data_IF_116176378832
#
_entry.id   IF_116176378832
#
_cell.length_a   1.000
_cell.length_b   1.000
_cell.length_c   1.000
_cell.angle_alpha   90.00
_cell.angle_beta   90.00
_cell.angle_gamma   90.00
#
_symmetry.space_group_name_H-M   'P 1'
#
loop_
_entity.id
_entity.type
_entity.pdbx_description
1 polymer ?
#
# COMPACT_ATOMS: atom_id res chain seq x y z
N UNK A 1 5.42 -15.47 24.53
CA UNK A 1 6.72 -15.01 23.31
C UNK A 1 7.19 -13.67 22.67
N UNK A 2 7.98 -13.58 23.23
CA UNK A 2 9.39 -12.06 23.40
C UNK A 2 9.50 -11.84 21.68
N UNK A 3 8.59 -10.96 21.28
CA UNK A 3 8.89 -10.63 20.20
C UNK A 3 10.14 -9.91 19.75
N UNK A 4 11.12 -10.23 18.77
CA UNK A 4 12.30 -9.85 18.17
C UNK A 4 12.18 -8.82 17.63
N UNK A 5 10.33 -8.16 17.33
CA UNK A 5 10.79 -7.10 16.40
C UNK A 5 11.09 -5.71 16.89
N UNK A 6 11.51 -5.51 18.38
CA UNK A 6 11.61 -3.94 18.56
C UNK A 6 10.31 -2.93 18.76
N UNK A 7 9.68 -3.53 18.16
CA UNK A 7 8.37 -2.76 17.89
C UNK A 7 8.10 -2.16 16.51
N UNK A 8 9.06 -2.62 15.36
CA UNK A 8 9.43 -2.19 14.08
C UNK A 8 8.68 -3.03 13.39
N UNK A 9 7.82 -2.22 12.08
CA UNK A 9 7.40 -3.55 10.66
C UNK A 9 8.58 -2.87 9.96
N UNK A 10 8.86 -3.86 8.87
CA UNK A 10 10.12 -3.25 8.04
C UNK A 10 8.85 -3.35 6.46
N UNK A 11 8.95 -2.73 6.30
CA UNK A 11 8.27 -1.77 4.92
C UNK A 11 8.36 -1.66 3.55
N UNK A 12 8.21 -1.90 2.79
CA UNK A 12 8.71 -1.35 0.96
C UNK A 12 7.59 -0.78 0.31
N UNK A 13 7.37 0.49 -0.66
CA UNK A 13 6.89 0.58 -1.67
C UNK A 13 7.80 0.17 -2.90
N UNK A 14 7.19 -0.65 -3.72
CA UNK A 14 7.98 -0.80 -5.33
C UNK A 14 7.18 -0.11 -6.11
N UNK A 15 8.18 0.16 -6.96
CA UNK A 15 7.31 0.83 -8.77
C UNK A 15 8.15 -0.77 -9.25
N UNK A 16 7.44 -1.48 -10.43
CA UNK A 16 8.14 -2.30 -11.59
C UNK A 16 8.32 -1.40 -12.63
N UNK A 17 8.42 -2.12 -13.39
CA UNK A 17 8.44 -1.31 -15.23
C UNK A 17 7.47 -2.01 -15.29
N UNK A 18 6.15 -1.39 -15.57
CA UNK A 18 5.47 -2.51 -16.67
C UNK A 18 5.22 -2.73 -18.26
N UNK A 19 4.43 -3.27 -18.65
CA UNK A 19 3.73 -3.25 -19.97
C UNK A 19 2.37 -3.40 -19.82
N UNK A 20 1.53 -2.38 -20.61
CA UNK A 20 0.09 -2.43 -19.87
C UNK A 20 -0.51 -3.49 -21.04
N UNK A 21 -1.14 -4.40 -20.53
CA UNK A 21 -1.86 -5.67 -20.73
C UNK A 21 -0.89 -6.92 -20.70
N UNK A 22 0.21 -6.63 -20.94
CA UNK A 22 1.05 -7.49 -20.79
C UNK A 22 0.86 -8.39 -19.16
N UNK A 23 0.41 -9.31 -18.61
CA UNK A 23 0.00 -9.62 -16.82
C UNK A 23 1.62 -10.52 -16.93
N UNK A 24 1.94 -11.55 -17.73
CA UNK A 24 3.30 -11.99 -17.49
C UNK A 24 4.52 -11.56 -17.49
N UNK A 25 4.76 -10.58 -18.64
CA UNK A 25 5.93 -9.50 -18.19
C UNK A 25 5.59 -8.83 -16.70
N UNK A 26 4.44 -8.34 -16.20
CA UNK A 26 4.31 -7.37 -14.97
C UNK A 26 4.66 -8.56 -13.70
N UNK A 27 3.85 -10.05 -13.85
CA UNK A 27 4.00 -10.64 -12.46
C UNK A 27 5.89 -11.05 -12.83
N UNK A 28 6.53 -11.15 -13.41
CA UNK A 28 7.71 -11.17 -13.28
C UNK A 28 8.50 -10.52 -12.27
N UNK A 29 7.90 -8.73 -13.16
CA UNK A 29 8.52 -7.63 -12.50
C UNK A 29 8.10 -8.02 -10.87
N UNK A 30 6.80 -7.89 -10.85
CA UNK A 30 6.60 -8.26 -9.14
C UNK A 30 7.43 -9.40 -8.12
N UNK A 31 7.44 -10.44 -8.97
CA UNK A 31 7.96 -11.12 -8.04
C UNK A 31 9.67 -11.35 -7.83
N UNK A 32 10.01 -10.36 -9.13
CA UNK A 32 11.68 -9.69 -8.74
C UNK A 32 11.73 -9.29 -7.86
N UNK A 33 11.02 -7.91 -7.96
CA UNK A 33 10.97 -6.95 -6.87
C UNK A 33 10.64 -7.31 -5.40
N UNK A 34 9.80 -8.30 -5.56
CA UNK A 34 9.07 -8.56 -4.46
C UNK A 34 10.37 -10.34 -3.61
N UNK A 35 11.56 -10.85 -4.50
CA UNK A 35 12.33 -11.05 -4.13
C UNK A 35 13.42 -10.35 -3.56
N UNK A 36 13.44 -9.50 -4.42
CA UNK A 36 15.07 -8.37 -3.36
C UNK A 36 14.22 -7.55 -2.13
N UNK A 37 13.00 -7.50 -1.80
CA UNK A 37 11.84 -7.27 -0.77
C UNK A 37 11.98 -8.46 0.48
N UNK A 38 11.82 -9.36 0.07
CA UNK A 38 12.24 -10.89 0.86
C UNK A 38 13.54 -11.02 0.77
N UNK A 39 15.12 -10.83 -0.01
CA UNK A 39 15.81 -10.72 0.80
C UNK A 39 16.68 -9.78 1.72
N UNK A 40 15.93 -8.40 1.93
CA UNK A 40 15.97 -7.72 2.81
C UNK A 40 15.39 -7.62 4.23
N UNK A 41 14.71 -8.92 4.03
CA UNK A 41 13.76 -9.21 5.56
C UNK A 41 12.68 -8.16 5.77
N UNK A 42 12.12 -7.74 4.41
CA UNK A 42 10.24 -6.88 4.12
C UNK A 42 9.50 -8.04 4.68
N UNK A 43 8.74 -7.36 5.88
CA UNK A 43 7.59 -7.83 6.22
C UNK A 43 5.96 -7.58 5.05
N UNK A 44 5.96 -5.97 4.66
CA UNK A 44 4.79 -6.03 4.04
C UNK A 44 5.57 -5.15 2.83
N UNK A 45 5.31 -5.35 0.85
CA UNK A 45 5.66 -4.62 0.06
C UNK A 45 4.14 -4.60 -0.75
N UNK A 46 4.56 -3.00 -1.25
CA UNK A 46 3.69 -2.53 -1.65
C UNK A 46 3.59 -2.20 -2.78
N UNK A 47 3.10 -2.62 -4.12
CA UNK A 47 2.55 -2.23 -5.16
C UNK A 47 2.21 -1.31 -5.66
N UNK A 48 2.17 -0.26 -7.16
CA UNK A 48 1.10 0.62 -7.82
C UNK A 48 -0.57 -0.13 -7.71
N UNK A 49 -1.38 0.75 -7.97
CA UNK A 49 -2.36 0.57 -8.45
C UNK A 49 -2.78 -0.13 -9.88
N UNK A 50 -3.53 -1.49 -10.21
CA UNK A 50 -3.52 -2.17 -10.90
C UNK A 50 -1.64 -2.47 -11.86
N UNK A 51 -1.20 -2.72 -10.88
CA UNK A 51 0.30 -3.11 -11.18
C UNK A 51 0.79 -4.35 -12.27
N UNK A 52 -0.67 -5.13 -11.77
CA UNK A 52 -0.57 -6.66 -12.79
C UNK A 52 -1.12 -6.22 -14.44
N UNK A 53 -2.10 -5.54 -15.03
CA UNK A 53 -2.79 -5.19 -16.09
C UNK A 53 -1.53 -3.86 -16.67
N UNK A 54 -0.85 -2.56 -16.12
CA UNK A 54 -0.99 -1.72 -16.06
C UNK A 54 -2.27 -0.79 -15.96
N UNK A 55 -2.13 0.16 -15.06
CA UNK A 55 -3.41 1.14 -14.98
C UNK A 55 -4.01 1.66 -16.66
N UNK A 56 -3.30 1.58 -17.50
CA UNK A 56 -3.85 2.59 -18.55
C UNK A 56 -4.48 1.66 -20.24
N UNK A 57 -4.86 0.44 -19.09
CA UNK A 57 -5.38 -0.18 -20.23
C UNK A 57 -6.26 0.06 -21.09
N UNK A 58 -7.09 1.14 -20.92
CA UNK A 58 -8.16 2.02 -21.50
C UNK A 58 -9.25 0.64 -21.69
N UNK A 59 -9.96 0.66 -22.39
CA UNK A 59 -11.26 -0.13 -23.67
C UNK A 59 -10.67 -1.99 -22.86
N UNK A 60 -9.33 -2.43 -23.28
CA UNK A 60 -9.02 -3.64 -23.13
C UNK A 60 -9.77 -4.11 -21.14
N UNK A 61 -9.73 -3.06 -20.61
CA UNK A 61 -10.26 -3.62 -19.45
C UNK A 61 -12.12 -4.38 -19.13
N UNK A 62 -12.45 -3.75 -20.55
CA UNK A 62 -13.76 -4.58 -20.83
C UNK A 62 -13.87 -6.28 -21.15
N UNK A 63 -12.22 -6.46 -21.70
CA UNK A 63 -12.03 -7.79 -22.53
C UNK A 63 -11.71 -9.13 -20.94
N UNK A 64 -12.40 -9.96 -21.37
CA UNK A 64 -12.16 -11.26 -20.51
C UNK A 64 -11.18 -12.39 -20.44
N UNK A 65 -10.15 -11.62 -21.45
CA UNK A 65 -8.92 -12.62 -21.50
C UNK A 65 -8.00 -11.76 -20.85
N UNK A 66 -8.04 -10.29 -20.44
CA UNK A 66 -7.14 -9.75 -19.39
C UNK A 66 -7.88 -9.65 -18.33
N UNK A 67 -8.51 -10.02 -17.80
CA UNK A 67 -9.81 -10.12 -16.34
C UNK A 67 -8.89 -11.16 -15.81
N UNK A 68 -9.26 -12.57 -16.81
CA UNK A 68 -8.62 -14.14 -16.78
C UNK A 68 -7.07 -13.68 -16.45
N UNK A 69 -6.38 -13.13 -17.33
CA UNK A 69 -4.87 -13.21 -17.13
C UNK A 69 -4.36 -12.88 -15.72
N UNK A 70 -5.32 -11.82 -15.25
CA UNK A 70 -5.09 -10.70 -14.41
C UNK A 70 -5.32 -11.94 -12.56
N UNK A 71 -6.12 -12.60 -12.87
CA UNK A 71 -6.64 -13.29 -11.97
C UNK A 71 -5.79 -14.82 -11.76
N UNK A 72 -4.92 -14.96 -12.91
CA UNK A 72 -4.15 -16.03 -13.08
C UNK A 72 -2.84 -15.59 -12.48
N UNK A 73 -2.06 -14.28 -12.69
CA UNK A 73 -1.34 -13.81 -11.94
C UNK A 73 -1.14 -13.37 -10.71
N UNK A 74 -2.41 -13.56 -10.26
CA UNK A 74 -2.90 -13.38 -8.69
C UNK A 74 -2.12 -14.49 -7.90
N UNK A 75 -2.32 -15.35 -9.10
CA UNK A 75 -1.91 -17.11 -8.80
C UNK A 75 -0.99 -17.36 -8.23
N UNK A 76 -0.31 -17.03 -9.46
CA UNK A 76 1.34 -16.89 -9.78
C UNK A 76 1.94 -16.32 -8.62
N UNK A 77 1.58 -15.09 -8.03
CA UNK A 77 2.51 -14.68 -7.21
C UNK A 77 1.71 -15.14 -5.65
N UNK A 78 0.87 -15.78 -6.06
CA UNK A 78 0.43 -16.55 -4.08
C UNK A 78 1.11 -17.81 -4.22
N UNK A 79 1.68 -18.72 -5.16
CA UNK A 79 2.40 -19.63 -5.32
C UNK A 79 4.11 -19.22 -4.97
N UNK A 80 4.47 -18.02 -5.77
CA UNK A 80 5.82 -17.48 -5.32
C UNK A 80 5.79 -16.96 -3.98
N UNK A 81 5.18 -16.37 -3.52
CA UNK A 81 5.24 -16.20 -1.94
C UNK A 81 5.23 -17.22 -0.81
N UNK A 82 5.40 -18.44 -0.91
CA UNK A 82 5.08 -19.17 -0.12
C UNK A 82 6.49 -19.59 0.61
N UNK A 83 6.46 -19.61 1.84
CA UNK A 83 7.56 -19.70 2.34
C UNK A 83 8.61 -18.22 2.55
N UNK A 84 7.99 -17.44 1.73
CA UNK A 84 8.94 -15.98 1.92
C UNK A 84 8.98 -15.20 3.30
N UNK A 85 7.94 -15.37 4.08
CA UNK A 85 7.81 -14.37 4.89
C UNK A 85 7.05 -13.31 4.41
N UNK A 86 6.84 -12.67 3.38
CA UNK A 86 6.59 -11.76 2.58
C UNK A 86 5.09 -11.50 2.78
N UNK A 87 4.41 -10.43 3.03
CA UNK A 87 3.22 -9.97 2.73
C UNK A 87 3.20 -8.82 1.13
N UNK A 88 2.83 -9.49 0.15
CA UNK A 88 2.63 -8.76 -1.45
C UNK A 88 1.16 -8.16 -1.40
N UNK A 89 1.55 -6.83 -1.65
CA UNK A 89 0.21 -5.70 -1.67
C UNK A 89 -0.03 -5.20 -3.24
N UNK A 90 -0.94 -6.14 -4.28
CA UNK A 90 -0.45 -5.30 -5.16
C UNK A 90 -1.96 -5.06 -5.97
N UNK A 91 -2.19 -4.04 -6.94
CA UNK A 91 -2.96 -3.68 -7.71
C UNK A 91 -3.44 -4.58 -9.27
N UNK A 92 -5.02 -5.05 -8.86
CA UNK A 92 -5.81 -5.93 -10.21
C UNK A 92 -6.75 -5.52 -10.29
N UNK A 93 -7.53 -5.62 -11.57
CA UNK A 93 -9.01 -5.22 -11.98
C UNK A 93 -9.76 -7.06 -11.00
N UNK A 94 -10.64 -6.82 -10.76
CA UNK A 94 -11.50 -7.99 -9.94
C UNK A 94 -12.70 -8.05 -10.72
N UNK A 95 -13.50 -9.33 -10.61
CA UNK A 95 -14.91 -9.08 -11.63
C UNK A 95 -15.46 -10.00 -10.59
N UNK A 96 -16.61 -9.34 -10.01
CA UNK A 96 -17.41 -9.63 -9.46
C UNK A 96 -19.42 -9.33 -9.25
N UNK A 97 -20.14 -10.37 -9.38
CA UNK A 97 -21.73 -9.96 -9.57
C UNK A 97 -21.67 -8.71 -10.53
N UNK A 98 -20.86 -9.34 -12.02
CA UNK A 98 -21.19 -8.81 -13.38
C UNK A 98 -20.85 -7.13 -12.94
N UNK A 99 -19.93 -7.13 -12.21
CA UNK A 99 -19.00 -5.68 -11.76
C UNK A 99 -17.87 -5.88 -12.20
N UNK A 100 -17.00 -4.71 -12.18
CA UNK A 100 -15.18 -4.54 -12.41
C UNK A 100 -14.82 -3.92 -11.50
N UNK A 101 -14.33 -4.14 -10.00
CA UNK A 101 -13.69 -3.56 -9.38
C UNK A 101 -12.03 -3.08 -9.83
N UNK A 102 -11.87 -1.78 -9.19
CA UNK A 102 -10.26 -1.52 -9.02
C UNK A 102 -9.69 -2.24 -7.71
N UNK A 103 -9.25 -2.89 -7.66
CA UNK A 103 -8.98 -3.36 -6.33
C UNK A 103 -6.98 -3.41 -6.33
N UNK A 104 -7.25 -3.43 -4.43
CA UNK A 104 -5.74 -4.22 -3.74
C UNK A 104 -5.99 -5.58 -3.59
N UNK A 105 -5.04 -6.91 -3.85
CA UNK A 105 -5.20 -7.81 -3.83
C UNK A 105 -3.80 -8.45 -2.15
N UNK A 106 -3.96 -8.69 -1.37
CA UNK A 106 -2.95 -8.86 -0.18
C UNK A 106 -2.63 -10.36 -0.52
N UNK A 107 -1.71 -10.82 -0.65
CA UNK A 107 -1.15 -12.41 -0.72
C UNK A 107 -0.18 -12.38 0.46
N UNK A 108 0.25 -13.67 0.74
CA UNK A 108 1.05 -14.11 2.00
C UNK A 108 0.91 -15.38 1.79
N UNK A 109 2.18 -16.19 1.98
CA UNK A 109 2.32 -17.41 2.04
C UNK A 109 1.22 -18.75 1.23
N UNK A 110 1.13 -18.28 -0.33
CA UNK A 110 0.49 -18.59 -0.72
C UNK A 110 -1.23 -18.77 -1.12
N UNK A 111 -1.41 -17.42 -0.45
CA UNK A 111 -3.01 -17.73 -0.13
C UNK A 111 -3.24 -16.29 -0.86
N UNK A 112 -4.59 -15.49 -0.85
CA UNK A 112 -4.98 -14.46 -0.79
C UNK A 112 -5.81 -14.22 0.47
N UNK A 113 -5.14 -13.26 0.93
CA UNK A 113 -5.31 -12.82 2.21
C UNK A 113 -6.75 -12.03 2.59
N UNK A 114 -7.33 -11.48 1.35
CA UNK A 114 -8.52 -10.62 1.04
C UNK A 114 -8.28 -9.45 -0.11
N UNK A 115 -9.06 -9.27 -0.29
CA UNK A 115 -9.07 -7.78 -1.64
C UNK A 115 -9.96 -6.45 -1.23
N UNK A 116 -9.54 -5.57 -1.66
CA UNK A 116 -9.89 -4.60 -0.64
C UNK A 116 -10.64 -3.11 -2.18
N UNK A 117 -11.60 -3.07 -2.57
CA UNK A 117 -11.67 -2.38 -3.61
C UNK A 117 -11.97 -0.94 -3.45
N UNK A 118 -11.38 -0.40 -4.39
CA UNK A 118 -11.35 1.28 -4.48
C UNK A 118 -12.52 1.78 -4.00
N UNK A 119 -12.56 2.84 -3.13
CA UNK A 119 -14.24 3.17 -2.68
C UNK A 119 -14.11 4.33 -3.29
N UNK A 120 -13.49 5.45 -3.94
CA UNK A 120 -13.78 6.42 -4.85
C UNK A 120 -13.30 6.30 -6.43
N UNK A 121 -13.69 6.63 -6.95
CA UNK A 121 -13.86 6.04 -8.29
C UNK A 121 -13.73 7.79 -8.98
N UNK A 122 -12.37 8.16 -10.00
CA UNK A 122 -12.57 9.43 -10.64
C UNK A 122 -13.21 9.32 -12.15
N UNK A 123 -13.95 10.12 -12.66
CA UNK A 123 -14.29 10.38 -14.14
C UNK A 123 -13.95 9.48 -15.07
N UNK A 124 -12.56 9.59 -15.48
CA UNK A 124 -11.65 8.08 -16.07
C UNK A 124 -12.32 7.12 -15.78
N UNK A 125 -12.15 6.18 -14.43
CA UNK A 125 -12.01 5.51 -13.79
C UNK A 125 -14.03 5.00 -13.90
N UNK A 126 -14.42 5.87 -14.08
CA UNK A 126 -16.15 4.76 -14.12
C UNK A 126 -16.42 4.35 -15.29
N UNK A 127 -15.61 4.87 -16.04
CA UNK A 127 -15.73 3.90 -17.29
C UNK A 127 -15.78 2.17 -17.40
N UNK A 128 -14.93 2.18 -16.76
CA UNK A 128 -14.60 0.49 -16.72
C UNK A 128 -14.95 -0.06 -15.21
N UNK A 129 -14.84 0.21 -14.14
CA UNK A 129 -14.69 0.54 -12.59
C UNK A 129 -16.04 0.49 -11.85
N UNK A 130 -16.41 -0.02 -11.29
CA UNK A 130 -17.81 0.65 -10.50
C UNK A 130 -16.73 1.05 -8.83
N UNK A 131 -17.47 1.65 -8.44
CA UNK A 131 -17.16 2.17 -6.58
C UNK A 131 -17.06 0.85 -5.90
N UNK A 132 -16.23 0.80 -4.98
CA UNK A 132 -16.16 -0.37 -3.98
C UNK A 132 -16.71 0.22 -2.59
N UNK A 133 -16.92 1.41 -2.51
CA UNK A 133 -17.47 1.70 -1.08
C UNK A 133 -18.61 1.97 -0.44
N UNK A 134 -19.36 1.02 -1.44
CA UNK A 134 -20.93 0.21 -0.96
C UNK A 134 -20.62 -1.25 -1.24
N UNK A 135 -19.31 -2.07 -1.18
CA UNK A 135 -19.38 -3.57 -1.31
C UNK A 135 -19.63 -3.80 -0.21
N UNK A 136 -20.42 -4.65 0.10
CA UNK A 136 -20.79 -5.76 1.33
C UNK A 136 -19.61 -6.56 1.37
N UNK A 137 -19.04 -6.52 2.89
CA UNK A 137 -18.38 -7.88 2.77
C UNK A 137 -18.86 -9.20 2.66
N UNK A 138 -17.92 -9.67 1.71
CA UNK A 138 -18.58 -11.11 0.94
C UNK A 138 -17.13 -12.05 0.97
N UNK A 139 -17.45 -13.26 1.31
CA UNK A 139 -16.54 -14.38 0.80
C UNK A 139 -17.03 -14.80 -0.43
N UNK A 140 -15.93 -14.25 -1.58
CA UNK A 140 -16.21 -14.59 -3.39
C UNK A 140 -14.98 -15.81 -3.45
N UNK A 141 -15.48 -16.35 -4.75
CA UNK A 141 -14.51 -17.29 -5.27
C UNK A 141 -13.49 -16.51 -5.99
N UNK A 142 -12.25 -16.34 -5.80
CA UNK A 142 -11.22 -16.00 -6.55
C UNK A 142 -9.97 -16.92 -6.49
N UNK A 143 -9.43 -16.89 -7.55
CA UNK A 143 -7.78 -17.34 -7.74
C UNK A 143 -7.62 -18.74 -7.49
N UNK A 144 -8.73 -19.22 -6.89
CA UNK A 144 -8.97 -20.72 -7.01
C UNK A 144 -9.44 -21.11 -5.74
N UNK A 145 -8.94 -20.20 -4.85
CA UNK A 145 -9.86 -20.57 -3.44
C UNK A 145 -11.29 -19.00 -2.94
N UNK A 146 -11.68 -19.28 -1.94
CA UNK A 146 -12.30 -18.68 -1.03
C UNK A 146 -11.57 -17.18 -0.56
N UNK A 147 -12.01 -15.79 -0.75
CA UNK A 147 -11.48 -14.82 -0.23
C UNK A 147 -12.28 -13.68 0.14
N UNK A 148 -12.40 -13.06 1.96
CA UNK A 148 -13.33 -11.91 1.68
C UNK A 148 -12.77 -10.75 0.95
N UNK A 149 -13.47 -9.78 0.23
CA UNK A 149 -13.61 -8.88 -0.66
C UNK A 149 -14.57 -8.16 0.48
N UNK A 150 -13.94 -7.03 0.66
CA UNK A 150 -14.50 -5.58 1.37
C UNK A 150 -13.80 -4.14 1.26
N UNK A 151 -14.41 -2.73 1.68
CA UNK A 151 -13.32 -1.83 1.65
C UNK A 151 -12.75 -1.75 2.92
N UNK A 152 -13.79 -2.30 3.52
CA UNK A 152 -13.41 -1.88 5.32
C UNK A 152 -12.46 -3.79 6.01
N UNK A 153 -11.67 -3.78 5.85
CA UNK A 153 -10.45 -4.89 6.19
C UNK A 153 -9.33 -4.21 6.89
N UNK A 154 -8.99 -4.73 7.95
CA UNK A 154 -7.82 -4.50 8.61
C UNK A 154 -7.24 -5.97 8.44
N UNK A 155 -5.69 -5.72 8.62
CA UNK A 155 -5.23 -6.62 8.40
C UNK A 155 -3.68 -6.57 9.97
N UNK A 156 -3.58 -7.92 10.17
CA UNK A 156 -3.06 -8.07 11.16
C UNK A 156 -1.63 -8.71 10.81
N UNK A 157 -1.06 -7.95 11.05
CA UNK A 157 1.05 -8.35 10.84
C UNK A 157 1.64 -7.90 12.03
N UNK A 158 1.74 -9.21 12.37
CA UNK A 158 3.46 -9.23 13.33
C UNK A 158 3.31 -8.20 14.97
N UNK A 159 1.84 -8.01 15.09
CA UNK A 159 1.55 -7.23 16.40
C UNK A 159 1.67 -5.98 16.26
N UNK A 160 1.44 -5.41 14.42
CA UNK A 160 0.60 -4.11 14.33
C UNK A 160 -0.90 -4.50 13.26
N UNK A 161 -1.18 -3.56 12.87
CA UNK A 161 -2.71 -3.73 12.26
C UNK A 161 -1.98 -2.86 11.06
N UNK A 162 -2.61 -3.45 9.18
CA UNK A 162 -2.65 -1.76 8.43
C UNK A 162 -3.78 -2.22 7.64
N UNK A 163 -4.17 -1.43 7.28
CA UNK A 163 -5.78 -1.31 5.82
C UNK A 163 -5.06 -1.01 4.82
N UNK A 164 -5.86 -0.76 3.63
CA UNK A 164 -5.46 -0.25 2.11
C UNK A 164 -6.27 0.67 1.66
N UNK A 165 -5.88 1.01 1.20
CA UNK A 165 -6.37 2.43 0.19
C UNK A 165 -5.78 2.62 -0.89
N UNK A 166 -6.92 3.35 -1.95
CA UNK A 166 -6.11 3.20 -3.38
C UNK A 166 -6.25 4.75 -4.18
N UNK A 167 -5.53 4.82 -4.46
CA UNK A 167 -5.20 6.11 -5.46
C UNK A 167 -5.68 7.33 -5.04
N UNK A 168 -7.06 7.65 -5.84
CA UNK A 168 -7.94 8.81 -5.38
C UNK A 168 -8.75 9.19 -4.17
N UNK A 169 -8.69 7.72 -3.20
CA UNK A 169 -9.44 7.95 -2.03
C UNK A 169 -8.36 8.74 -1.08
N UNK A 170 -7.30 8.98 -0.86
CA UNK A 170 -6.71 9.83 0.13
C UNK A 170 -6.94 11.36 -0.37
N UNK A 171 -7.25 11.71 -1.85
CA UNK A 171 -8.03 13.03 -2.26
C UNK A 171 -9.14 13.49 -1.19
N UNK A 172 -10.09 12.34 -1.01
CA UNK A 172 -11.22 12.55 -0.80
C UNK A 172 -11.44 13.44 0.82
N UNK A 173 -12.52 13.88 0.88
CA UNK A 173 -12.44 15.13 2.33
C UNK A 173 -12.67 14.93 3.17
N UNK A 174 -12.97 13.29 3.35
CA UNK A 174 -12.94 11.93 4.61
C UNK A 174 -12.33 10.58 3.85
N UNK A 175 -11.15 10.27 3.86
CA UNK A 175 -10.44 9.73 2.96
C UNK A 175 -10.89 8.10 4.11
N UNK A 176 -10.67 7.28 3.37
CA UNK A 176 -11.36 5.80 3.88
C UNK A 176 -9.87 5.12 4.98
N UNK A 177 -8.88 5.72 4.56
CA UNK A 177 -7.88 5.90 6.12
C UNK A 177 -7.88 6.17 7.08
N UNK A 178 -9.07 7.79 6.90
CA UNK A 178 -9.08 8.05 8.98
C UNK A 178 -10.23 7.38 8.98
N UNK A 179 -10.94 6.23 9.09
CA UNK A 179 -12.06 5.59 9.64
C UNK A 179 -10.93 4.10 9.80
N UNK A 180 -10.46 3.87 9.29
CA UNK A 180 -9.09 2.48 9.01
C UNK A 180 -8.42 2.92 10.72
N UNK A 181 -7.61 4.05 9.85
CA UNK A 181 -6.92 4.28 11.66
C UNK A 181 -7.69 4.53 12.73
N UNK A 182 -8.81 4.89 13.18
CA UNK A 182 -9.95 4.76 14.01
C UNK A 182 -10.14 3.29 14.76
N UNK A 183 -10.35 2.47 13.73
CA UNK A 183 -10.14 0.96 13.58
C UNK A 183 -9.19 0.47 13.94
N UNK A 184 -8.33 0.59 14.71
CA UNK A 184 -6.83 0.76 15.01
C UNK A 184 -5.86 -0.03 13.88
N UNK A 185 -6.02 0.37 12.73
CA UNK A 185 -5.04 0.74 11.90
C UNK A 185 -3.38 1.42 11.86
N UNK A 186 -2.73 0.85 11.82
CA UNK A 186 -1.54 1.67 12.42
C UNK A 186 -0.16 2.33 11.36
N UNK A 187 -0.58 1.48 10.27
CA UNK A 187 0.29 1.40 8.79
C UNK A 187 -1.23 1.75 8.03
N UNK A 188 -1.05 2.38 6.71
CA UNK A 188 -1.83 2.59 5.91
C UNK A 188 -1.38 2.38 4.64
N UNK A 189 -1.51 1.54 3.58
CA UNK A 189 -0.88 1.63 2.25
C UNK A 189 -1.56 1.90 1.26
N UNK A 190 -1.21 2.55 0.33
CA UNK A 190 -1.70 2.91 -1.43
C UNK A 190 -1.07 2.94 -1.78
N UNK A 191 -2.03 2.04 -3.12
CA UNK A 191 -1.74 1.66 -4.39
C UNK A 191 -2.22 2.65 -5.38
N UNK A 192 -1.28 3.51 -6.01
CA UNK A 192 -1.78 4.49 -6.80
C UNK A 192 -1.37 4.41 -8.35
N UNK A 193 -2.45 4.96 -8.92
CA UNK A 193 -1.63 5.92 -10.16
C UNK A 193 -2.36 6.94 -10.83
N UNK A 194 -1.48 7.74 -9.57
CA UNK A 194 -1.38 9.55 -9.51
C UNK A 194 -0.73 9.94 -11.03
N UNK A 195 -1.54 10.84 -11.84
CA UNK A 195 -0.96 11.41 -12.88
C UNK A 195 -0.12 12.63 -12.25
N UNK A 196 1.21 12.88 -12.90
CA UNK A 196 2.39 14.24 -12.63
C UNK A 196 1.35 15.39 -13.62
N UNK A 197 1.16 15.98 -12.98
CA UNK A 197 1.31 17.74 -13.21
C UNK A 197 2.17 18.20 -12.54
N UNK A 198 1.74 19.43 -13.05
CA UNK A 198 2.78 20.46 -12.46
C UNK A 198 1.97 20.97 -10.81
N UNK A 199 3.32 21.10 -9.62
CA UNK A 199 3.22 20.90 -8.56
C UNK A 199 2.08 19.98 -8.16
N UNK A 200 1.63 18.97 -8.48
CA UNK A 200 1.31 17.99 -8.17
C UNK A 200 2.01 16.85 -7.19
N UNK A 201 3.38 16.77 -7.10
CA UNK A 201 3.97 16.02 -6.36
C UNK A 201 4.17 16.59 -4.91
N UNK A 202 4.52 18.41 -5.25
CA UNK A 202 4.71 18.93 -3.73
C UNK A 202 3.59 18.74 -2.97
N UNK A 203 2.51 19.20 -3.52
CA UNK A 203 1.26 19.06 -3.14
C UNK A 203 0.67 17.19 -2.43
N UNK A 204 1.03 16.42 -3.06
CA UNK A 204 0.57 15.03 -2.80
C UNK A 204 1.77 14.74 -1.70
N UNK A 205 3.26 14.90 -1.37
CA UNK A 205 3.96 15.09 -0.43
C UNK A 205 3.18 16.02 0.71
N UNK A 206 3.16 17.28 0.68
CA UNK A 206 2.28 17.97 1.61
C UNK A 206 0.76 17.48 2.42
N UNK A 207 -0.04 16.34 1.41
CA UNK A 207 -1.58 15.51 1.85
C UNK A 207 -1.04 14.29 2.54
N UNK A 208 0.18 13.67 2.16
CA UNK A 208 0.80 12.69 2.97
C UNK A 208 1.42 12.80 4.63
N UNK A 209 1.97 14.17 4.43
CA UNK A 209 2.78 14.46 5.71
C UNK A 209 1.69 14.86 6.70
N UNK A 210 0.52 15.91 6.05
CA UNK A 210 -0.15 16.33 6.95
C UNK A 210 -1.11 15.10 7.60
N UNK A 211 -1.87 14.17 6.44
CA UNK A 211 -2.72 12.92 6.45
C UNK A 211 -1.94 12.29 7.84
N UNK A 212 -0.82 11.76 7.59
CA UNK A 212 0.00 10.59 8.14
C UNK A 212 0.20 11.02 9.91
N UNK A 213 0.16 12.56 10.07
CA UNK A 213 0.41 13.21 11.37
C UNK A 213 -1.16 13.19 11.80
N UNK A 214 -1.80 13.90 10.95
CA UNK A 214 -3.29 14.00 11.78
C UNK A 214 -3.86 12.98 12.09
N UNK A 215 -3.40 11.43 11.20
CA UNK A 215 -4.02 10.20 12.23
C UNK A 215 -2.90 9.57 12.49
N UNK A 216 -1.88 9.86 13.10
CA UNK A 216 -0.84 9.41 13.86
C UNK A 216 -0.87 7.80 13.39
N UNK A 217 -0.02 7.62 11.97
CA UNK A 217 0.12 6.37 11.27
C UNK A 217 1.36 6.54 10.46
N UNK A 218 1.63 5.08 10.39
CA UNK A 218 2.62 4.98 8.94
C UNK A 218 2.06 4.71 7.42
N UNK A 219 2.49 5.61 6.62
CA UNK A 219 2.08 5.57 5.40
C UNK A 219 2.85 4.86 4.64
N UNK A 220 2.23 4.63 3.30
CA UNK A 220 3.11 3.67 2.47
C UNK A 220 2.66 3.70 1.36
N UNK A 221 2.94 4.74 0.62
CA UNK A 221 2.52 4.98 -1.36
C UNK A 221 3.40 4.66 -1.78
N UNK A 222 2.97 3.84 -3.17
CA UNK A 222 3.05 3.46 -4.31
C UNK A 222 2.53 3.48 -5.55
N UNK A 223 3.19 4.60 -6.47
CA UNK A 223 2.13 5.47 -7.48
C UNK A 223 2.85 4.34 -9.08
N UNK A 224 2.27 3.61 -10.01
CA UNK A 224 2.12 3.61 -11.43
C UNK A 224 3.47 4.93 -12.13
N UNK A 225 4.46 4.23 -12.81
CA UNK A 225 5.85 4.65 -13.19
C UNK A 225 5.65 4.23 -15.18
N UNK A 226 7.00 4.10 -14.91
CA UNK A 226 7.32 3.83 -16.50
C UNK A 226 6.78 2.69 -16.75
N UNK A 227 6.59 2.58 -18.38
CA UNK A 227 5.86 1.53 -18.84
C UNK A 227 4.02 2.04 -18.98
N UNK A 228 3.61 2.76 -18.36
CA UNK A 228 2.15 3.42 -18.52
C UNK A 228 2.07 4.06 -19.86
N UNK A 229 0.69 3.71 -20.51
CA UNK A 229 0.86 4.68 -21.59
C UNK A 229 0.66 6.38 -21.56
N UNK A 230 1.38 6.95 -22.18
CA UNK A 230 1.20 8.68 -22.31
C UNK A 230 0.66 9.29 -23.29
N UNK A 231 -0.46 8.78 -23.60
CA UNK A 231 -1.57 8.81 -24.37
C UNK A 231 -2.45 10.07 -24.02
N UNK A 232 -2.75 9.68 -22.29
CA UNK A 232 -3.65 10.81 -21.42
C UNK A 232 -2.97 11.71 -20.16
N UNK A 233 -1.85 10.82 -20.12
CA UNK A 233 -1.15 11.00 -18.62
C UNK A 233 0.16 10.85 -18.53
N UNK A 234 0.57 11.02 -17.56
CA UNK A 234 2.35 10.63 -17.45
C UNK A 234 2.00 10.21 -16.03
N UNK A 235 3.24 9.46 -15.68
CA UNK A 235 3.32 9.02 -14.50
C UNK A 235 4.71 8.86 -13.70
N UNK A 236 4.93 9.42 -12.69
CA UNK A 236 6.22 9.49 -12.52
C UNK A 236 6.86 8.74 -11.66
N UNK A 237 6.10 7.39 -11.07
CA UNK A 237 6.32 6.09 -10.40
C UNK A 237 6.93 6.81 -8.87
N UNK A 238 6.27 7.69 -8.38
CA UNK A 238 6.76 8.08 -7.34
C UNK A 238 6.03 6.96 -6.04
N UNK A 239 6.90 7.00 -4.88
CA UNK A 239 6.86 6.24 -3.93
C UNK A 239 7.80 6.75 -2.92
N UNK A 240 7.18 6.73 -1.73
CA UNK A 240 7.25 7.16 -0.41
C UNK A 240 6.91 6.31 0.78
N UNK A 241 7.58 6.74 1.89
CA UNK A 241 7.03 5.97 3.10
C UNK A 241 7.10 7.30 4.46
N UNK A 242 5.95 7.08 5.26
CA UNK A 242 6.11 8.65 5.95
C UNK A 242 5.59 7.48 7.16
N UNK A 243 5.45 8.57 8.24
CA UNK A 243 5.52 8.34 9.42
C UNK A 243 5.07 9.20 10.84
N UNK A 244 4.10 9.57 10.95
CA UNK A 244 3.48 10.64 11.79
C UNK A 244 3.81 12.24 11.25
N UNK A 245 4.05 12.24 10.11
CA UNK A 245 4.43 13.57 9.36
C UNK A 245 6.33 13.12 9.25
N UNK A 246 6.34 12.71 9.24
CA UNK A 246 7.79 12.43 8.68
C UNK A 246 8.35 11.55 7.40
N UNK A 247 8.96 11.89 6.96
CA UNK A 247 9.24 10.97 5.50
C UNK A 247 10.48 10.18 5.81
N UNK A 248 10.36 8.93 5.95
CA UNK A 248 11.39 7.82 6.37
C UNK A 248 12.02 7.51 5.28
N UNK A 249 11.13 7.15 3.84
CA UNK A 249 11.70 6.66 2.55
C UNK A 249 11.04 7.88 1.27
N UNK A 250 12.06 7.78 0.30
CA UNK A 250 11.20 8.84 -1.28
C UNK A 250 12.31 7.77 -1.86
N UNK A 251 11.63 7.27 -3.01
CA UNK A 251 12.38 7.52 -4.69
C UNK A 251 12.36 8.49 -5.46
N UNK A 252 13.43 8.69 -6.61
CA UNK A 252 13.42 9.35 -7.31
C UNK A 252 12.40 9.17 -8.61
N UNK A 253 11.54 10.15 -8.99
CA UNK A 253 10.98 9.83 -9.35
C UNK A 253 11.30 9.60 -11.21
N UNK A 254 10.66 9.48 -12.22
CA UNK A 254 10.67 9.53 -14.07
C UNK A 254 11.71 8.65 -13.96
N UNK A 255 12.29 7.62 -12.96
CA UNK A 255 13.02 6.60 -13.72
C UNK A 255 12.64 5.68 -14.68
N UNK A 256 13.38 5.32 -15.54
CA UNK A 256 13.21 4.39 -16.67
C UNK A 256 13.05 2.60 -16.12
N UNK A 257 14.10 2.64 -14.77
CA UNK A 257 14.22 1.29 -14.08
C UNK A 257 13.05 1.21 -13.18
N UNK A 258 12.72 0.06 -12.59
CA UNK A 258 11.88 -0.60 -11.33
C UNK A 258 12.61 0.31 -10.58
N UNK A 259 12.06 0.59 -8.61
CA UNK A 259 12.50 1.28 -7.65
C UNK A 259 12.17 0.46 -6.80
N UNK A 260 12.69 -0.08 -5.49
CA UNK A 260 12.19 -0.78 -4.47
C UNK A 260 12.99 0.57 -3.07
N UNK A 261 12.04 0.85 -2.39
CA UNK A 261 12.59 1.74 -1.24
C UNK A 261 11.33 0.88 0.29
N UNK A 262 12.90 0.74 1.11
CA UNK A 262 12.65 0.39 2.58
C UNK A 262 12.23 1.39 3.72
N UNK A 263 11.58 1.23 4.60
CA UNK A 263 11.57 1.74 5.95
C UNK A 263 11.14 1.03 7.37
N UNK A 264 11.65 1.15 7.94
CA UNK A 264 11.18 0.95 9.62
C UNK A 264 9.80 1.23 10.19
N UNK A 265 8.69 1.20 10.00
CA UNK A 265 7.84 1.86 10.58
C UNK A 265 8.09 1.15 12.53
N UNK A 266 7.74 2.34 13.48
CA UNK A 266 7.98 2.26 14.84
C UNK A 266 6.06 2.23 15.14
N UNK A 267 5.76 1.03 15.55
CA UNK A 267 4.62 0.86 15.70
C UNK A 267 4.56 0.87 17.12
N UNK A 268 5.42 1.05 18.20
CA UNK A 268 5.43 1.49 19.26
C UNK A 268 5.33 2.97 19.81
N UNK A 269 5.98 3.56 19.16
CA UNK A 269 6.22 5.49 18.77
C UNK A 269 4.37 5.81 18.61
N UNK A 270 3.91 5.32 17.45
CA UNK A 270 2.94 5.37 17.02
C UNK A 270 1.44 5.03 17.94
N UNK A 271 1.67 3.80 18.94
CA UNK A 271 0.69 3.73 19.46
C UNK A 271 0.64 4.54 21.29
N UNK A 272 1.96 4.78 21.13
CA UNK A 272 2.22 5.74 22.34
C UNK A 272 1.94 6.86 22.50
N UNK A 273 1.90 7.94 20.95
CA UNK A 273 1.40 8.99 20.59
C UNK A 273 -0.16 9.20 20.38
N UNK A 274 -1.45 7.98 19.81
CA UNK A 274 -2.33 8.06 20.06
C UNK A 274 -2.61 7.77 21.10
N UNK A 275 -2.01 7.32 22.53
CA UNK A 275 -2.66 6.98 23.91
C UNK A 275 -2.36 8.55 24.40
N UNK A 276 -1.16 9.55 24.21
CA UNK A 276 -1.09 10.76 24.83
C UNK A 276 -1.94 11.82 24.22
N UNK A 277 -2.40 11.35 22.94
CA UNK A 277 -3.14 12.33 22.02
C UNK A 277 -4.71 12.25 22.84
N UNK A 278 -5.23 13.44 23.48
CA UNK A 278 -6.80 13.55 23.70
C UNK A 278 -7.84 13.85 22.46
N UNK A 279 -7.21 14.32 22.01
CA UNK A 279 -7.99 14.37 20.53
C UNK A 279 -7.91 13.46 20.35
N UNK A 280 -7.28 12.32 19.66
CA UNK A 280 -7.16 11.33 18.95
C UNK A 280 -8.76 9.68 19.52
N UNK A 281 -7.98 9.74 21.02
CA UNK A 281 -8.90 9.64 22.14
C UNK A 281 -10.32 9.20 21.95
N UNK A 282 -10.54 11.11 21.96
CA UNK A 282 -12.07 11.08 21.63
C UNK A 282 -12.66 11.23 20.30
N UNK A 283 -11.82 10.46 19.29
CA UNK A 283 -12.72 10.26 18.07
C UNK A 283 -13.12 8.69 18.23
N UNK A 284 -14.71 8.72 18.03
CA UNK A 284 -15.11 7.15 18.46
C UNK A 284 -15.54 7.03 16.53
N UNK A 285 -15.26 5.86 16.34
CA UNK A 285 -15.71 5.28 15.23
C UNK A 285 -16.33 4.05 15.15
N UNK A 286 -17.41 3.82 15.18
CA UNK A 286 -18.35 2.03 15.58
C UNK A 286 -18.70 1.99 13.87
N UNK A 287 -17.91 0.83 13.34
CA UNK A 287 -18.32 0.46 12.19
C UNK A 287 -17.77 -1.58 12.04
N UNK A 288 -18.21 -2.34 11.65
CA UNK A 288 -18.07 -3.43 11.25
C UNK A 288 -16.65 -3.88 10.57
N UNK A 289 -15.68 -4.21 10.91
CA UNK A 289 -14.52 -4.04 9.78
C UNK A 289 -14.35 -6.09 9.52
N UNK A 290 -14.10 -6.22 8.70
CA UNK A 290 -13.31 -7.59 8.61
C UNK A 290 -11.88 -7.78 8.93
N UNK A 291 -11.13 -8.58 10.30
CA UNK A 291 -10.05 -8.64 10.18
C UNK A 291 -9.70 -10.16 9.68
N UNK A 292 -8.54 -10.18 9.15
CA UNK A 292 -7.51 -11.06 8.23
C UNK A 292 -6.30 -10.85 9.27
N UNK A 293 -5.73 -12.34 9.80
CA UNK A 293 -4.44 -12.40 9.93
C UNK A 293 -3.22 -13.05 9.50
N UNK A 294 -2.32 -12.22 9.08
CA UNK A 294 -0.74 -12.48 8.42
C UNK A 294 -0.05 -13.38 9.66
N UNK A 295 0.44 -14.57 9.55
CA UNK A 295 0.66 -15.52 10.35
C UNK A 295 2.64 -15.56 9.90
N UNK A 296 2.43 -15.85 8.29
CA UNK A 296 3.95 -15.82 7.63
C UNK A 296 5.44 -14.59 7.83
N UNK A 297 5.39 -14.42 8.55
CA UNK A 297 6.25 -13.30 8.64
C UNK A 297 8.37 -13.45 8.47
N UNK A 298 8.87 -12.58 8.60
CA UNK A 298 9.98 -12.88 8.63
C UNK A 298 11.08 -13.14 9.79
N UNK A 299 11.79 -13.46 10.35
CA UNK A 299 12.41 -13.28 11.76
C UNK A 299 13.38 -12.09 11.07
N UNK A 300 12.93 -10.83 11.12
CA UNK A 300 13.52 -9.55 11.01
C UNK A 300 14.74 -8.97 12.06
N UNK A 301 16.12 -9.22 12.16
CA UNK A 301 17.53 -8.59 12.64
C UNK A 301 17.11 -7.13 12.33
N UNK A 302 17.03 -6.26 13.42
CA UNK A 302 16.71 -4.78 12.95
C UNK A 302 18.09 -4.36 14.07
N UNK A 303 19.14 -5.15 14.46
CA UNK A 303 20.29 -5.05 15.26
C UNK A 303 21.13 -4.71 14.12
N UNK A 304 20.64 -6.17 13.46
CA UNK A 304 21.65 -5.89 12.35
C UNK A 304 21.54 -4.74 11.28
N UNK A 305 20.47 -4.49 11.07
CA UNK A 305 20.49 -3.72 9.79
C UNK A 305 18.87 -2.58 10.29
N UNK A 306 18.89 -1.36 10.20
CA UNK A 306 17.93 -0.46 10.82
C UNK A 306 17.77 0.54 9.56
N UNK A 307 16.37 0.13 8.69
CA UNK A 307 16.38 1.19 7.39
C UNK A 307 15.54 2.21 7.83
N UNK A 308 15.60 3.35 9.25
CA UNK A 308 15.78 4.62 9.32
C UNK A 308 16.51 5.53 9.89
N UNK A 309 16.62 6.93 9.90
CA UNK A 309 17.36 7.12 10.54
C UNK A 309 16.84 7.56 11.80
N UNK A 310 18.02 7.43 12.80
CA UNK A 310 18.07 7.61 14.29
C UNK A 310 18.58 8.93 15.02
N UNK A 311 18.06 9.67 15.62
CA UNK A 311 19.10 10.83 16.05
C UNK A 311 19.74 10.06 17.22
N UNK A 312 20.56 10.31 16.89
CA UNK A 312 22.47 9.86 17.88
C UNK A 312 21.81 10.66 19.58
N UNK A 313 21.60 12.17 19.26
CA UNK A 313 21.68 13.40 20.54
C UNK A 313 20.09 13.77 20.39
N UNK A 314 19.15 12.90 20.85
CA UNK A 314 17.75 13.56 20.53
C UNK A 314 17.51 14.85 21.27
N UNK A 315 18.38 14.97 22.62
CA UNK A 315 18.35 16.05 23.79
C UNK A 315 19.09 17.11 23.47
N UNK A 316 20.24 17.22 22.23
CA UNK A 316 21.54 17.95 22.01
C UNK A 316 20.05 18.59 20.43
N UNK A 317 20.68 20.51 21.49
CA UNK A 317 19.46 21.48 20.41
C UNK A 317 20.97 21.77 19.63
N UNK A 318 20.41 21.45 17.73
CA UNK A 318 20.71 21.75 16.87
C UNK A 318 21.62 23.07 17.06
N UNK A 319 22.58 23.46 16.35
CA UNK A 319 23.56 24.09 16.33
C UNK A 319 23.52 25.35 15.87
N UNK A 320 22.10 25.05 14.40
CA UNK A 320 21.81 26.08 13.97
C UNK A 320 20.40 27.05 14.27
N UNK A 321 20.48 28.00 14.62
CA UNK A 321 19.52 28.85 14.54
C UNK A 321 17.82 28.60 14.03
N UNK A 322 18.03 28.54 12.73
CA UNK A 322 16.83 28.03 12.13
C UNK A 322 16.44 27.15 12.10
N UNK A 323 16.91 26.25 12.35
CA UNK A 323 16.04 24.74 12.72
C UNK A 323 15.59 24.60 14.23
N UNK A 324 16.52 25.36 15.01
CA UNK A 324 16.15 25.24 16.58
C UNK A 324 14.29 26.26 16.40
N UNK A 325 14.16 27.08 15.70
CA UNK A 325 12.97 27.56 15.40
C UNK A 325 11.94 27.52 14.77
N UNK A 326 11.85 26.22 14.16
CA UNK A 326 11.31 25.40 13.63
C UNK A 326 10.50 23.41 14.52
#
# INVERSE_FOLDING_TARGET
MIMKSHGFIRTAAAVPVVKVADVAHNVGQICRLASEAADKEVSLVVFPELSLTGATCGDLFGNSLLINAAEEGVKQIAEFSKGKGLTIVVGAPVKYANHLYNTSVIINNGTVKGIVPKSFTNTPDNRWFTSGANVPSELIPFAGDYCTMSPDMIFSIGGAEFAVELGEDIWAPVPPSSHHVLQGAHIIVNLSADKEVLMRNEYRNDLLKVHSAKTICGYVYASAGFGESTCDNVYAGAASIWENGLKLAENERFQSGSSLIIADIDIERIENLRMRSATFTSCIYDDSYCMSTIENLPDTDFEKALYRYVEPHPFAPETDLDRRCR
#
